data_IF_394130472421
#
_entry.id   IF_394130472421
#
_cell.length_a   1.000
_cell.length_b   1.000
_cell.length_c   1.000
_cell.angle_alpha   90.00
_cell.angle_beta   90.00
_cell.angle_gamma   90.00
#
_symmetry.space_group_name_H-M   'P 1'
#
loop_
_entity.id
_entity.type
_entity.pdbx_description
1 polymer ?
#
# COMPACT_ATOMS: atom_id res chain seq x y z
N UNK A 1 -9.39 6.41 23.23
CA UNK A 1 -8.40 6.44 22.41
C UNK A 1 -7.82 7.75 22.12
N UNK A 2 -6.26 8.49 21.68
CA UNK A 2 -5.83 9.43 21.12
C UNK A 2 -5.46 9.48 19.47
N UNK A 3 -5.50 10.11 19.33
CA UNK A 3 -5.09 10.81 17.93
C UNK A 3 -3.53 9.84 17.40
N UNK A 4 -3.35 8.91 16.11
CA UNK A 4 -2.27 8.33 16.28
C UNK A 4 -1.47 9.09 15.35
N UNK A 5 -0.09 9.94 15.01
CA UNK A 5 0.46 10.27 13.96
C UNK A 5 1.87 9.11 14.01
N UNK A 6 1.62 8.89 12.75
CA UNK A 6 2.39 7.65 11.68
C UNK A 6 3.07 8.36 10.68
N UNK A 7 3.81 8.23 10.21
CA UNK A 7 4.42 8.63 8.49
C UNK A 7 3.40 8.27 7.72
N UNK A 8 2.15 7.12 7.70
CA UNK A 8 2.03 6.18 7.01
C UNK A 8 0.25 6.79 7.15
N UNK A 9 0.06 8.00 8.24
CA UNK A 9 -0.95 8.75 8.25
C UNK A 9 -1.20 8.78 9.36
N UNK A 10 -2.31 10.23 9.86
CA UNK A 10 -2.49 10.89 10.70
C UNK A 10 -3.62 10.14 10.86
N UNK A 11 -3.90 9.21 11.97
CA UNK A 11 -5.40 8.50 12.00
C UNK A 11 -6.25 8.47 13.39
N UNK A 12 -7.38 7.81 13.31
CA UNK A 12 -8.85 7.72 14.66
C UNK A 12 -9.88 7.24 14.20
N UNK A 13 -10.70 7.04 15.25
CA UNK A 13 -11.77 6.54 15.32
C UNK A 13 -12.94 7.54 15.00
N UNK A 14 -13.29 7.96 13.99
CA UNK A 14 -14.37 9.48 13.16
C UNK A 14 -15.22 9.86 14.68
N UNK A 15 -15.14 10.90 14.97
CA UNK A 15 -16.14 11.30 16.30
C UNK A 15 -15.72 11.00 17.02
N UNK A 16 -14.53 9.93 17.55
CA UNK A 16 -14.27 9.84 19.22
C UNK A 16 -12.61 10.00 19.15
N UNK A 17 -11.34 9.90 18.35
CA UNK A 17 -10.29 9.90 18.62
C UNK A 17 -9.83 10.86 17.17
N UNK A 18 -10.57 11.07 16.13
CA UNK A 18 -10.72 11.65 15.45
C UNK A 18 -11.75 13.00 14.95
N UNK A 19 -11.64 13.89 14.76
CA UNK A 19 -12.51 14.68 14.53
C UNK A 19 -12.65 15.53 13.28
N UNK A 20 -13.63 16.67 12.69
CA UNK A 20 -13.54 17.42 11.45
C UNK A 20 -12.30 18.68 12.14
N UNK A 21 -12.67 18.84 13.29
CA UNK A 21 -11.67 19.95 13.98
C UNK A 21 -10.04 19.53 14.31
N UNK A 22 -9.70 18.51 14.36
CA UNK A 22 -8.50 17.71 14.17
C UNK A 22 -7.82 17.72 12.53
N UNK A 23 -8.90 17.32 11.82
CA UNK A 23 -8.64 17.58 10.74
C UNK A 23 -8.33 18.93 9.81
N UNK A 24 -8.99 19.67 10.54
CA UNK A 24 -9.04 21.71 9.73
C UNK A 24 -7.72 21.97 10.35
N UNK A 25 -7.29 21.43 11.88
CA UNK A 25 -5.76 21.64 12.74
C UNK A 25 -4.71 21.09 11.84
N UNK A 26 -4.84 19.85 10.98
CA UNK A 26 -4.32 19.12 10.60
C UNK A 26 -3.58 19.82 9.57
N UNK A 27 -5.23 20.69 8.69
CA UNK A 27 -4.88 20.46 7.04
C UNK A 27 -3.80 22.22 7.07
N UNK A 28 -4.46 23.23 8.21
CA UNK A 28 -3.51 24.52 8.31
C UNK A 28 -2.17 24.22 9.01
N UNK A 29 -2.10 22.87 9.67
CA UNK A 29 -0.66 22.63 9.81
C UNK A 29 0.27 22.13 9.13
N UNK A 30 -0.37 21.69 7.78
CA UNK A 30 0.61 20.84 6.97
C UNK A 30 0.68 22.50 5.92
N UNK A 31 -0.46 23.29 5.51
CA UNK A 31 -0.37 24.44 4.46
C UNK A 31 1.03 25.63 5.46
N UNK A 32 0.67 25.74 6.82
CA UNK A 32 1.54 26.56 7.37
C UNK A 32 3.38 25.88 7.02
N UNK A 33 3.58 24.75 6.81
CA UNK A 33 4.55 24.39 6.43
C UNK A 33 5.19 24.62 4.83
N UNK A 34 3.97 23.82 4.23
CA UNK A 34 4.16 24.53 2.54
C UNK A 34 4.79 25.72 2.49
N UNK A 35 3.72 26.39 2.95
CA UNK A 35 3.72 28.47 2.50
C UNK A 35 2.50 28.70 2.34
N UNK A 36 2.13 30.25 2.13
CA UNK A 36 1.19 30.69 1.43
C UNK A 36 1.72 31.05 0.10
N UNK A 37 0.60 30.65 -0.99
CA UNK A 37 0.38 30.59 -2.41
C UNK A 37 0.97 29.01 -2.87
N UNK A 38 1.13 28.05 -2.31
CA UNK A 38 1.49 26.60 -2.63
C UNK A 38 0.08 26.19 -3.03
N UNK A 39 0.37 24.93 -3.83
CA UNK A 39 -1.08 23.97 -4.39
C UNK A 39 -0.91 22.70 -3.93
N UNK A 40 -2.20 22.04 -3.39
CA UNK A 40 -2.20 20.85 -2.72
C UNK A 40 -3.41 20.04 -3.29
N UNK A 41 -3.33 18.89 -3.84
CA UNK A 41 -4.09 18.04 -4.17
C UNK A 41 -4.54 17.59 -3.06
N UNK A 42 -5.99 17.33 -3.27
CA UNK A 42 -7.25 16.83 -1.92
C UNK A 42 -7.54 15.28 -2.79
N UNK A 43 -7.60 14.35 -2.69
CA UNK A 43 -8.84 13.31 -2.62
C UNK A 43 -9.27 12.25 -1.36
N UNK A 44 -10.47 12.09 -1.58
CA UNK A 44 -10.55 11.07 -0.34
C UNK A 44 -11.24 9.96 -0.73
N UNK A 45 -11.11 8.30 -0.31
CA UNK A 45 -12.18 6.88 -0.16
C UNK A 45 -13.73 7.40 -0.03
N UNK A 46 -14.34 5.96 -0.12
CA UNK A 46 -15.71 5.98 -0.39
C UNK A 46 -16.45 6.19 1.35
N UNK A 47 -15.32 6.00 2.35
CA UNK A 47 -16.08 6.27 3.88
C UNK A 47 -16.65 7.34 4.12
N UNK A 48 -18.05 6.89 4.97
CA UNK A 48 -18.81 7.86 5.16
C UNK A 48 -18.77 9.38 5.95
N UNK A 49 -17.88 9.27 6.29
CA UNK A 49 -16.65 10.21 7.52
C UNK A 49 -15.57 11.00 6.06
N UNK A 50 -15.50 10.64 5.04
CA UNK A 50 -14.66 11.11 4.11
C UNK A 50 -14.98 12.32 3.93
N UNK A 51 -16.22 13.03 3.55
CA UNK A 51 -16.58 14.17 2.79
C UNK A 51 -16.50 14.87 4.06
N UNK A 52 -16.88 14.76 5.37
CA UNK A 52 -17.00 15.77 6.74
C UNK A 52 -15.51 16.14 6.34
N UNK A 53 -14.03 15.12 6.75
CA UNK A 53 -13.08 15.19 6.76
C UNK A 53 -11.98 16.23 5.37
N UNK A 54 -12.54 15.63 4.39
CA UNK A 54 -12.44 16.67 2.67
C UNK A 54 -12.49 17.99 3.32
N UNK A 55 -14.01 18.09 3.53
CA UNK A 55 -14.26 19.79 4.24
C UNK A 55 -13.40 20.51 4.88
N UNK A 56 -13.03 19.59 6.52
CA UNK A 56 -12.55 20.26 7.32
C UNK A 56 -11.09 20.56 6.65
N UNK A 57 -9.98 19.61 6.24
CA UNK A 57 -8.82 19.87 5.52
C UNK A 57 -8.52 21.20 4.54
N UNK A 58 -9.43 21.13 3.53
CA UNK A 58 -9.63 22.22 2.34
C UNK A 58 -9.48 23.44 3.09
N UNK A 59 -10.88 23.25 4.44
CA UNK A 59 -10.77 25.11 5.16
C UNK A 59 -9.18 24.46 5.86
N UNK A 60 -8.70 24.02 6.62
CA UNK A 60 -7.75 24.12 6.90
C UNK A 60 -6.50 24.54 6.13
N UNK A 61 -6.25 24.14 5.20
CA UNK A 61 -5.26 24.91 4.26
C UNK A 61 -5.51 25.91 3.22
N UNK A 62 -6.75 26.04 2.99
CA UNK A 62 -7.18 27.53 2.74
C UNK A 62 -6.70 28.68 3.59
N UNK A 63 -7.33 28.52 4.67
CA UNK A 63 -6.55 29.16 5.84
C UNK A 63 -5.23 30.15 6.01
N UNK A 64 -4.52 28.50 5.34
CA UNK A 64 -2.72 29.04 5.57
C UNK A 64 -2.72 29.47 4.57
N UNK A 65 -3.34 30.09 3.44
CA UNK A 65 -3.20 30.68 2.40
C UNK A 65 -2.86 29.27 1.19
N UNK A 66 -2.90 28.48 1.45
CA UNK A 66 -2.46 26.94 0.33
C UNK A 66 -4.10 27.19 -0.95
N UNK A 67 -4.03 27.31 -2.00
CA UNK A 67 -4.31 26.61 -2.96
C UNK A 67 -4.96 24.96 -3.40
N UNK A 68 -5.89 24.42 -3.20
CA UNK A 68 -6.46 23.40 -3.12
C UNK A 68 -7.39 22.70 -4.65
N UNK A 69 -6.57 22.00 -5.04
CA UNK A 69 -7.14 20.73 -6.55
C UNK A 69 -7.67 19.45 -5.19
N UNK A 70 -8.96 20.04 -5.36
CA UNK A 70 -9.84 19.04 -4.70
C UNK A 70 -10.29 17.97 -5.89
N UNK A 71 -10.23 16.56 -5.59
CA UNK A 71 -10.09 15.35 -7.07
C UNK A 71 -11.39 14.67 -6.47
N UNK A 72 -11.95 14.65 -5.38
CA UNK A 72 -13.42 14.13 -4.46
C UNK A 72 -12.67 12.81 -4.51
N UNK A 73 -14.16 11.69 -4.83
CA UNK A 73 -14.27 10.44 -4.75
C UNK A 73 -13.33 9.70 -5.39
N UNK A 74 -11.42 9.50 -4.88
CA UNK A 74 -10.75 8.53 -6.15
C UNK A 74 -9.85 7.98 -4.99
N UNK A 75 -8.85 6.66 -6.01
CA UNK A 75 -8.21 5.64 -5.82
C UNK A 75 -6.79 6.92 -4.90
N UNK A 76 -6.16 6.61 -3.60
CA UNK A 76 -5.13 6.54 -3.07
C UNK A 76 -3.84 6.50 -4.24
N UNK A 77 -3.67 5.45 -5.17
CA UNK A 77 -2.77 6.04 -6.06
C UNK A 77 -3.24 7.12 -6.96
N UNK A 78 -4.46 7.04 -7.29
CA UNK A 78 -4.55 8.43 -8.59
C UNK A 78 -4.30 9.81 -7.60
N UNK A 79 -4.37 9.94 -6.44
CA UNK A 79 -4.16 11.19 -5.38
C UNK A 79 -2.62 11.48 -5.69
N UNK A 80 -1.77 10.20 -5.82
CA UNK A 80 -0.34 10.41 -5.19
C UNK A 80 -0.19 10.65 -6.76
N UNK A 81 -0.03 10.02 -7.96
CA UNK A 81 -0.08 9.90 -9.56
C UNK A 81 -0.12 11.71 -9.78
N UNK A 82 -1.47 12.33 -9.24
CA UNK A 82 -2.33 13.36 -9.53
C UNK A 82 -0.86 14.73 -8.94
N UNK A 83 -0.47 14.29 -8.06
CA UNK A 83 0.22 15.63 -7.02
C UNK A 83 1.51 15.48 -8.26
N UNK A 84 2.46 14.57 -8.72
CA UNK A 84 3.23 14.78 -9.62
C UNK A 84 3.04 15.62 -11.23
N UNK A 85 1.71 14.59 -11.83
CA UNK A 85 1.09 15.27 -12.92
C UNK A 85 0.99 16.61 -13.26
N UNK A 86 0.36 17.06 -11.88
CA UNK A 86 0.02 18.42 -11.98
C UNK A 86 1.33 18.87 -11.40
N UNK A 87 1.68 19.00 -10.60
CA UNK A 87 3.29 19.80 -10.59
C UNK A 87 3.07 20.46 -9.12
N UNK A 88 2.20 20.07 -8.52
CA UNK A 88 1.38 20.31 -7.02
C UNK A 88 2.52 20.64 -6.23
N UNK A 89 2.76 21.13 -4.85
CA UNK A 89 3.65 21.55 -3.76
C UNK A 89 3.12 19.81 -2.58
N UNK A 90 2.25 19.47 -2.54
CA UNK A 90 1.75 18.72 -1.88
C UNK A 90 0.70 18.25 -2.39
N UNK A 91 -0.32 17.27 -1.29
CA UNK A 91 -1.36 16.43 -1.20
C UNK A 91 -1.69 15.68 0.14
N UNK A 92 -2.99 15.28 0.01
CA UNK A 92 -3.69 14.93 1.10
C UNK A 92 -4.62 13.83 0.48
N UNK A 93 -4.40 12.62 1.15
CA UNK A 93 -5.16 11.39 0.91
C UNK A 93 -6.14 11.16 2.26
N UNK A 94 -7.51 11.61 2.19
CA UNK A 94 -8.59 11.22 3.18
C UNK A 94 -8.74 9.54 3.02
N UNK A 95 -8.12 8.46 4.07
CA UNK A 95 -8.43 7.15 3.95
C UNK A 95 -7.67 6.83 5.01
N UNK A 96 -8.12 5.65 5.51
CA UNK A 96 -7.87 5.16 6.37
C UNK A 96 -7.50 3.58 6.02
N UNK A 97 -7.51 3.42 4.49
CA UNK A 97 -7.04 2.22 3.99
C UNK A 97 -7.84 1.23 4.39
N UNK A 98 -7.40 0.19 4.97
CA UNK A 98 -7.93 -1.28 5.48
C UNK A 98 -8.20 -1.58 6.96
N UNK A 99 -8.30 -0.47 7.68
CA UNK A 99 -8.87 -0.11 8.67
C UNK A 99 -10.60 -0.04 9.19
N UNK A 100 -11.02 -0.33 10.28
CA UNK A 100 -12.70 -0.84 9.64
C UNK A 100 -13.36 0.71 9.41
N UNK A 101 -14.58 0.55 9.34
CA UNK A 101 -15.12 2.09 8.36
C UNK A 101 -15.46 3.05 9.20
N UNK A 102 -15.43 2.71 10.60
CA UNK A 102 -15.29 3.78 12.00
C UNK A 102 -14.00 4.78 11.65
N UNK A 103 -13.01 4.24 11.00
CA UNK A 103 -11.80 5.05 11.11
C UNK A 103 -11.83 5.97 9.82
N UNK A 104 -11.17 6.68 10.32
CA UNK A 104 -10.04 7.78 9.22
C UNK A 104 -9.32 8.56 8.97
N UNK A 105 -8.32 9.04 8.24
CA UNK A 105 -7.08 9.06 8.31
C UNK A 105 -6.68 9.99 7.38
N UNK A 106 -5.59 10.90 7.81
CA UNK A 106 -5.10 11.94 6.01
C UNK A 106 -3.78 11.67 6.37
N UNK A 107 -3.41 11.16 5.03
CA UNK A 107 -1.86 10.67 4.40
C UNK A 107 -1.19 11.94 3.60
N UNK A 108 0.03 12.53 4.29
CA UNK A 108 0.55 14.01 3.89
C UNK A 108 1.30 13.87 2.77
N UNK A 109 1.27 14.27 1.56
CA UNK A 109 2.40 13.87 0.46
C UNK A 109 2.83 15.21 0.59
N UNK A 110 3.85 14.89 0.21
CA UNK A 110 4.91 15.95 -0.69
C UNK A 110 5.07 16.19 -2.09
N UNK A 111 6.28 16.75 -2.78
CA UNK A 111 5.90 16.51 -3.92
C UNK A 111 6.47 14.98 -4.59
N UNK A 112 6.16 14.96 -5.87
CA UNK A 112 6.30 13.31 -6.51
C UNK A 112 5.02 12.84 -6.08
N UNK A 113 4.11 13.10 -4.93
CA UNK A 113 3.30 11.72 -4.96
C UNK A 113 3.58 11.44 -3.28
N UNK A 114 4.86 11.55 -2.87
CA UNK A 114 5.22 10.85 -1.83
C UNK A 114 5.11 11.00 -0.38
N UNK A 115 5.11 10.44 0.02
CA UNK A 115 4.20 10.10 1.64
C UNK A 115 5.72 11.17 2.39
N UNK A 116 5.32 12.49 2.63
CA UNK A 116 6.53 12.85 3.61
C UNK A 116 7.38 12.07 4.75
N UNK A 117 7.81 12.72 4.82
CA UNK A 117 9.00 12.17 5.73
C UNK A 117 8.90 11.97 7.29
N UNK A 118 8.88 10.70 8.55
CA UNK A 118 8.73 11.18 9.35
C UNK A 118 9.13 12.17 10.45
N UNK A 119 10.29 12.75 9.83
CA UNK A 119 10.29 13.81 10.41
C UNK A 119 9.88 15.41 10.01
N UNK A 120 9.04 15.30 9.28
CA UNK A 120 8.40 16.32 8.74
C UNK A 120 6.86 16.05 8.87
N UNK A 121 6.61 14.54 8.96
CA UNK A 121 5.33 14.16 10.16
C UNK A 121 5.26 14.80 11.43
N UNK A 122 6.04 14.81 12.68
CA UNK A 122 6.70 14.86 13.50
C UNK A 122 6.44 16.63 13.83
N UNK A 123 7.08 17.42 12.68
CA UNK A 123 6.69 18.92 12.60
C UNK A 123 5.42 19.38 12.46
N UNK A 124 4.31 18.45 11.61
CA UNK A 124 3.12 18.66 11.51
C UNK A 124 2.67 18.44 13.02
N UNK A 125 2.70 17.53 13.41
CA UNK A 125 2.49 17.04 15.17
C UNK A 125 2.54 18.22 15.99
N UNK A 126 3.82 19.16 16.05
CA UNK A 126 4.05 20.05 17.01
C UNK A 126 3.43 21.07 16.67
N UNK A 127 2.92 21.61 15.54
CA UNK A 127 2.25 22.35 15.26
C UNK A 127 1.10 22.61 15.77
N UNK A 128 0.41 20.97 15.46
CA UNK A 128 -1.54 20.82 15.96
C UNK A 128 -1.18 21.05 17.47
N UNK A 129 0.03 20.24 17.99
CA UNK A 129 -0.17 20.50 19.77
C UNK A 129 -0.08 21.50 20.09
N UNK A 130 0.62 22.41 19.94
CA UNK A 130 0.74 23.99 20.21
C UNK A 130 -0.88 24.68 19.66
N UNK A 131 -1.49 24.28 18.27
CA UNK A 131 -2.63 24.84 18.35
C UNK A 131 -1.67 26.77 17.49
N UNK A 132 -0.32 26.71 17.14
CA UNK A 132 -0.10 27.73 16.22
C UNK A 132 0.19 27.60 15.18
N UNK A 133 -0.52 28.11 14.84
CA UNK A 133 -0.96 27.80 13.10
C UNK A 133 -0.60 29.09 12.42
N UNK A 134 -0.09 29.27 11.03
CA UNK A 134 -0.37 30.64 10.52
C UNK A 134 -1.58 30.76 9.86
N UNK A 135 -2.10 31.87 9.64
CA UNK A 135 -3.32 32.19 9.14
C UNK A 135 -2.88 33.20 8.28
N UNK A 136 -3.16 33.21 6.45
CA UNK A 136 -3.22 34.03 6.18
C UNK A 136 -4.68 35.34 5.89
N UNK A 137 -3.87 36.72 5.73
CA UNK A 137 -4.90 37.49 5.35
C UNK A 137 -5.78 37.69 4.35
N UNK A 138 -7.01 38.45 4.84
CA UNK A 138 -8.53 37.90 3.88
C UNK A 138 -7.96 37.97 2.53
N UNK A 139 -7.13 38.73 2.03
CA UNK A 139 -6.34 38.98 1.19
C UNK A 139 -5.58 37.82 0.00
N UNK A 140 -4.94 36.81 1.23
CA UNK A 140 -4.35 35.49 0.39
C UNK A 140 -5.16 34.28 0.85
N UNK A 141 -6.18 34.40 1.33
CA UNK A 141 -6.93 33.01 1.27
C UNK A 141 -7.04 32.12 0.40
N UNK A 142 -6.45 31.31 0.44
CA UNK A 142 -6.75 29.84 -0.74
C UNK A 142 -7.62 29.93 -1.30
N UNK A 143 -8.00 29.18 -2.66
CA UNK A 143 -9.13 28.81 -2.69
C UNK A 143 -9.01 27.47 -3.35
N UNK A 144 -10.54 26.88 -3.53
CA UNK A 144 -10.37 25.19 -3.80
C UNK A 144 -10.98 25.03 -5.79
N UNK A 145 -10.15 24.18 -6.53
CA UNK A 145 -10.95 24.16 -7.51
C UNK A 145 -11.46 22.34 -7.58
N UNK A 146 -12.43 22.21 -8.51
CA UNK A 146 -12.53 20.68 -8.53
C UNK A 146 -12.06 20.50 -10.20
N UNK A 147 -11.24 19.19 -9.55
CA UNK A 147 -10.67 18.41 -11.35
C UNK A 147 -11.06 16.85 -11.34
N UNK A 148 -11.58 16.86 -12.40
CA UNK A 148 -11.68 15.12 -12.54
C UNK A 148 -10.04 14.49 -13.62
N UNK A 149 -9.27 13.55 -12.53
CA UNK A 149 -8.20 13.17 -13.36
C UNK A 149 -8.27 11.83 -13.37
N UNK A 150 -9.49 11.44 -13.50
CA UNK A 150 -9.71 9.71 -13.56
C UNK A 150 -9.23 9.83 -15.16
N UNK A 151 -9.57 10.50 -15.91
CA UNK A 151 -9.39 9.94 -17.90
C UNK A 151 -8.22 9.86 -18.14
N UNK A 152 -7.26 10.96 -17.60
CA UNK A 152 -5.78 11.30 -17.89
C UNK A 152 -4.81 9.91 -17.11
N UNK A 153 -5.69 9.53 -15.75
CA UNK A 153 -4.17 8.36 -14.79
C UNK A 153 -4.77 7.38 -15.32
N UNK A 154 -6.40 6.81 -16.11
CA UNK A 154 -6.58 5.95 -16.70
C UNK A 154 -5.56 5.61 -17.65
N UNK A 155 -5.26 6.64 -18.84
CA UNK A 155 -4.70 7.02 -20.18
C UNK A 155 -3.27 6.61 -19.98
N UNK A 156 -3.00 7.05 -18.40
CA UNK A 156 -1.92 7.15 -17.93
C UNK A 156 -1.30 5.55 -17.82
N UNK A 157 -1.82 4.90 -17.23
CA UNK A 157 -1.54 2.86 -17.28
C UNK A 157 -1.67 2.29 -18.69
N UNK A 158 -2.91 2.63 -19.29
CA UNK A 158 -2.90 2.52 -20.50
C UNK A 158 -1.67 1.93 -21.98
N UNK A 159 -1.04 3.72 -21.66
CA UNK A 159 0.80 3.94 -22.34
C UNK A 159 1.80 3.31 -21.39
N UNK A 160 1.41 2.36 -20.12
CA UNK A 160 2.26 1.56 -19.74
C UNK A 160 2.49 -0.11 -20.12
N UNK A 161 1.66 -0.29 -20.96
CA UNK A 161 0.96 -1.60 -21.11
C UNK A 161 0.82 -2.13 -22.46
N UNK A 162 0.92 -3.27 -22.91
CA UNK A 162 0.77 -3.72 -24.12
C UNK A 162 -1.04 -4.11 -24.34
N UNK A 163 -1.95 -3.23 -24.77
CA UNK A 163 -3.36 -3.05 -24.76
C UNK A 163 -3.48 -4.18 -26.03
N UNK A 164 -3.17 -4.01 -26.53
CA UNK A 164 -2.92 -4.88 -27.92
C UNK A 164 -3.09 -6.64 -27.86
N UNK A 165 -2.33 -7.06 -27.19
CA UNK A 165 -1.62 -8.38 -26.76
C UNK A 165 -3.08 -8.47 -26.07
N UNK A 166 -3.01 -7.79 -24.99
CA UNK A 166 -4.26 -8.52 -23.56
C UNK A 166 -5.94 -8.48 -24.40
N UNK A 167 -6.18 -7.14 -25.24
CA UNK A 167 -7.31 -7.40 -26.17
C UNK A 167 -7.59 -8.85 -26.82
N UNK A 168 -6.34 -9.54 -27.70
CA UNK A 168 -6.29 -11.18 -28.49
C UNK A 168 -6.74 -11.66 -27.24
N UNK A 169 -6.39 -11.77 -25.94
CA UNK A 169 -6.01 -12.35 -25.12
C UNK A 169 -7.56 -12.96 -24.48
N UNK A 170 -8.24 -12.03 -24.67
CA UNK A 170 -9.99 -12.40 -24.42
C UNK A 170 -10.06 -12.65 -22.70
N UNK A 171 -9.39 -12.10 -21.64
CA UNK A 171 -9.03 -12.88 -20.45
C UNK A 171 -10.49 -12.03 -19.55
N UNK A 172 -10.95 -13.24 -18.98
CA UNK A 172 -11.99 -13.14 -18.07
C UNK A 172 -11.28 -12.58 -16.54
N UNK A 173 -11.88 -11.39 -16.17
CA UNK A 173 -11.69 -10.96 -14.75
C UNK A 173 -12.73 -10.75 -14.02
N UNK A 174 -12.74 -11.42 -12.39
CA UNK A 174 -13.69 -10.92 -11.67
C UNK A 174 -12.68 -9.66 -10.83
N UNK A 175 -13.58 -8.75 -10.34
CA UNK A 175 -12.82 -7.94 -10.00
C UNK A 175 -13.96 -7.25 -8.63
N UNK A 176 -12.85 -7.66 -7.05
CA UNK A 176 -13.99 -7.30 -5.87
C UNK A 176 -13.02 -5.77 -5.59
N UNK A 177 -13.77 -4.47 -5.94
CA UNK A 177 -12.92 -3.30 -4.83
C UNK A 177 -13.66 -3.23 -3.73
N UNK A 178 -14.95 -3.72 -2.84
CA UNK A 178 -15.49 -3.85 -2.03
C UNK A 178 -15.76 -2.98 -1.96
N UNK A 179 -16.91 -1.93 -2.58
CA UNK A 179 -17.24 -0.59 -2.34
C UNK A 179 -16.64 0.72 -2.12
N UNK A 180 -15.06 0.02 -2.30
CA UNK A 180 -13.93 1.30 -1.98
C UNK A 180 -13.70 2.08 -3.36
N UNK A 181 -12.73 2.98 -3.25
CA UNK A 181 -12.61 4.25 -4.32
C UNK A 181 -12.24 2.84 -5.43
N UNK A 182 -11.88 2.18 -5.22
CA UNK A 182 -11.44 1.79 -6.95
C UNK A 182 -12.13 1.32 -7.75
N UNK A 183 -13.58 1.26 -6.99
CA UNK A 183 -15.17 0.88 -8.07
C UNK A 183 -15.05 2.13 -9.09
N UNK A 184 -13.95 3.56 -9.00
CA UNK A 184 -14.17 4.43 -9.69
C UNK A 184 -13.08 4.34 -11.21
N UNK A 185 -12.27 3.45 -11.11
CA UNK A 185 -10.98 3.59 -12.06
C UNK A 185 -10.82 1.99 -12.66
N UNK A 186 -10.66 0.69 -11.63
CA UNK A 186 -10.28 -0.45 -12.07
C UNK A 186 -10.77 -1.02 -12.73
N UNK A 187 -12.37 -1.05 -12.91
CA UNK A 187 -13.58 -1.65 -14.06
C UNK A 187 -13.20 -1.26 -15.17
N UNK A 188 -12.96 0.65 -14.98
CA UNK A 188 -12.96 1.38 -16.40
C UNK A 188 -11.22 0.90 -17.49
N UNK A 189 -10.29 0.61 -16.35
CA UNK A 189 -9.23 0.07 -16.83
C UNK A 189 -9.27 -1.23 -17.60
N UNK A 190 -9.46 -1.96 -16.64
CA UNK A 190 -9.97 -3.68 -17.13
C UNK A 190 -11.18 -3.73 -18.31
N UNK A 191 -11.97 -2.75 -18.56
CA UNK A 191 -12.95 -2.63 -19.90
C UNK A 191 -12.16 -2.52 -20.97
N UNK A 192 -11.35 -0.86 -20.86
CA UNK A 192 -10.49 -0.58 -22.26
C UNK A 192 -9.82 -1.14 -22.62
N UNK A 193 -8.94 -2.10 -21.91
CA UNK A 193 -7.98 -3.42 -21.81
C UNK A 193 -8.66 -3.88 -22.65
N UNK A 194 -9.95 -4.27 -22.89
CA UNK A 194 -10.95 -5.27 -23.34
C UNK A 194 -10.98 -6.59 -22.51
N UNK A 195 -11.41 -6.74 -21.61
CA UNK A 195 -11.11 -7.69 -20.40
C UNK A 195 -12.80 -8.10 -20.63
N UNK A 196 -13.20 -9.44 -20.11
CA UNK A 196 -14.25 -9.91 -20.12
C UNK A 196 -14.97 -9.50 -18.57
N UNK A 197 -14.70 -8.69 -18.17
CA UNK A 197 -15.09 -7.84 -16.87
C UNK A 197 -16.58 -8.22 -15.91
N UNK A 198 -16.08 -8.95 -14.61
CA UNK A 198 -17.61 -9.02 -13.95
C UNK A 198 -17.16 -8.35 -12.66
N UNK A 199 -18.13 -7.57 -11.98
CA UNK A 199 -17.59 -6.56 -10.85
C UNK A 199 -18.31 -7.49 -9.69
N UNK A 200 -18.12 -7.54 -8.25
CA UNK A 200 -18.93 -8.04 -7.38
C UNK A 200 -18.44 -6.87 -5.95
N UNK A 201 -19.17 -6.42 -5.34
CA UNK A 201 -19.40 -5.68 -4.26
C UNK A 201 -18.72 -3.93 -4.94
N UNK A 202 -19.33 -3.64 -6.22
CA UNK A 202 -19.23 -2.57 -6.34
C UNK A 202 -19.90 -1.53 -6.08
N UNK A 203 -21.20 -1.55 -5.12
CA UNK A 203 -21.57 -0.05 -4.33
C UNK A 203 -20.78 0.63 -3.99
N UNK A 204 -20.12 1.67 -4.26
CA UNK A 204 -19.51 2.86 -3.44
C UNK A 204 -19.90 2.85 -1.88
N UNK A 205 -19.21 2.72 -0.65
CA UNK A 205 -19.72 3.38 0.42
C UNK A 205 -20.07 2.14 0.68
N UNK A 206 -20.60 0.76 0.51
CA UNK A 206 -20.88 -0.09 0.72
C UNK A 206 -20.27 -1.42 0.96
N UNK A 207 -19.51 -1.56 1.94
CA UNK A 207 -18.81 -2.68 2.30
C UNK A 207 -19.21 -3.79 2.64
N UNK A 208 -18.95 -4.89 1.74
CA UNK A 208 -19.66 -6.35 1.60
C UNK A 208 -18.79 -7.07 2.54
N UNK A 209 -17.55 -7.09 3.05
CA UNK A 209 -16.30 -7.77 3.75
C UNK A 209 -15.83 -7.00 4.57
N UNK A 210 -14.36 -7.88 5.07
CA UNK A 210 -14.06 -6.86 6.25
C UNK A 210 -12.44 -6.26 5.01
N UNK A 211 -12.35 -4.91 5.41
CA UNK A 211 -12.16 -3.94 4.39
C UNK A 211 -10.14 -4.78 3.60
N UNK A 212 -9.72 -5.53 4.49
CA UNK A 212 -8.39 -5.71 4.67
C UNK A 212 -8.51 -7.33 4.05
N UNK A 213 -8.06 -7.61 2.30
CA UNK A 213 -7.87 -8.16 1.30
C UNK A 213 -7.29 -9.91 1.40
N UNK A 214 -7.90 -10.23 2.61
CA UNK A 214 -7.09 -11.93 2.86
C UNK A 214 -8.03 -12.97 2.38
N UNK A 215 -7.05 -14.18 2.53
CA UNK A 215 -7.95 -15.18 2.49
C UNK A 215 -9.27 -15.48 3.22
N UNK A 216 -9.08 -14.87 4.19
CA UNK A 216 -10.06 -15.58 5.27
C UNK A 216 -11.75 -14.49 4.65
N UNK A 217 -11.25 -13.46 3.75
CA UNK A 217 -12.48 -12.33 3.70
C UNK A 217 -13.11 -12.11 2.37
N UNK A 218 -11.94 -12.93 1.16
CA UNK A 218 -12.29 -13.26 -0.10
C UNK A 218 -12.81 -14.45 -0.55
N UNK A 219 -14.01 -15.30 0.59
CA UNK A 219 -14.42 -16.57 -0.03
C UNK A 219 -15.48 -16.20 -1.35
N UNK A 220 -15.95 -15.23 -1.30
CA UNK A 220 -17.37 -14.52 -2.44
C UNK A 220 -16.14 -14.47 -3.83
N UNK A 221 -15.01 -13.84 -3.68
CA UNK A 221 -14.35 -13.82 -5.01
C UNK A 221 -14.10 -14.96 -5.48
N UNK A 222 -13.42 -15.60 -4.35
CA UNK A 222 -13.04 -17.19 -5.03
C UNK A 222 -13.71 -18.12 -4.99
N UNK A 223 -14.85 -18.12 -4.58
CA UNK A 223 -16.15 -18.57 -5.16
C UNK A 223 -16.80 -18.66 -6.71
N UNK A 224 -16.86 -16.83 -6.71
CA UNK A 224 -17.59 -16.74 -8.35
C UNK A 224 -16.42 -16.98 -9.51
N UNK A 225 -14.92 -16.62 -9.02
CA UNK A 225 -13.95 -16.70 -9.97
C UNK A 225 -14.08 -18.23 -10.56
N UNK A 226 -13.89 -18.87 -9.70
CA UNK A 226 -14.36 -20.50 -9.86
C UNK A 226 -15.18 -20.94 -10.15
N UNK A 227 -16.81 -20.46 -10.23
CA UNK A 227 -17.61 -21.10 -10.92
C UNK A 227 -17.83 -20.70 -11.98
N UNK A 228 -17.65 -19.18 -12.36
CA UNK A 228 -17.84 -18.59 -13.69
C UNK A 228 -16.63 -18.91 -14.68
N UNK A 229 -15.54 -19.75 -14.08
CA UNK A 229 -14.13 -19.91 -15.13
C UNK A 229 -13.52 -19.01 -15.51
N UNK A 230 -13.42 -17.84 -14.63
CA UNK A 230 -13.11 -16.91 -14.86
C UNK A 230 -11.30 -17.16 -14.93
N UNK A 231 -10.07 -16.39 -15.43
CA UNK A 231 -8.67 -16.00 -15.80
C UNK A 231 -8.47 -16.26 -14.37
N UNK A 232 -8.87 -15.00 -13.97
CA UNK A 232 -8.11 -14.55 -12.71
C UNK A 232 -9.50 -13.56 -11.73
N UNK A 233 -9.26 -13.85 -10.57
CA UNK A 233 -9.89 -12.44 -10.02
C UNK A 233 -9.38 -11.47 -9.44
N UNK A 234 -9.32 -10.31 -8.92
CA UNK A 234 -8.75 -9.09 -8.41
C UNK A 234 -9.66 -8.75 -7.08
N UNK A 235 -8.84 -8.16 -6.00
CA UNK A 235 -9.31 -7.51 -4.67
C UNK A 235 -8.48 -6.42 -4.45
N UNK A 236 -9.16 -5.09 -4.10
CA UNK A 236 -8.81 -4.31 -3.32
C UNK A 236 -9.05 -3.85 -2.36
N UNK A 237 -8.19 -3.39 -1.26
CA UNK A 237 -9.12 -2.59 0.12
C UNK A 237 -9.61 -1.30 -0.38
N UNK A 238 -9.89 -0.07 0.50
CA UNK A 238 -11.00 0.59 0.62
C UNK A 238 -10.57 1.75 -0.35
N UNK A 239 -9.17 2.11 -0.54
CA UNK A 239 -8.26 3.21 -1.17
C UNK A 239 -7.61 2.64 -2.14
N UNK A 240 -7.40 1.34 -2.92
CA UNK A 240 -6.85 0.35 -3.64
C UNK A 240 -5.37 0.50 -4.34
N UNK A 241 -4.49 1.34 -2.74
CA UNK A 241 -3.16 0.74 -3.27
C UNK A 241 -2.93 -0.59 -2.91
N UNK A 242 -3.70 -1.28 -2.81
CA UNK A 242 -2.99 -3.28 -2.78
C UNK A 242 -4.20 -3.96 -3.81
N UNK A 243 -3.35 -4.94 -3.98
CA UNK A 243 -3.81 -5.69 -4.75
C UNK A 243 -4.00 -7.43 -4.53
N UNK A 244 -4.97 -7.84 -4.27
CA UNK A 244 -4.90 -9.50 -3.77
C UNK A 244 -5.18 -10.10 -4.95
N UNK A 245 -4.94 -11.52 -5.19
CA UNK A 245 -4.88 -12.06 -6.69
C UNK A 245 -6.20 -13.59 -6.46
N UNK A 246 -7.11 -14.07 -7.30
CA UNK A 246 -7.12 -15.32 -7.01
C UNK A 246 -7.09 -15.86 -8.02
N UNK A 247 -6.60 -17.15 -8.24
CA UNK A 247 -6.56 -18.10 -9.04
C UNK A 247 -7.43 -18.14 -10.16
N UNK A 248 -7.82 -18.91 -11.33
CA UNK A 248 -8.40 -19.38 -12.20
C UNK A 248 -9.41 -20.76 -11.54
N UNK A 249 -8.31 -21.41 -10.55
CA UNK A 249 -8.89 -22.54 -9.59
C UNK A 249 -9.54 -21.30 -8.50
N UNK A 250 -10.15 -20.48 -8.30
CA UNK A 250 -10.38 -20.11 -6.74
C UNK A 250 -9.29 -19.78 -5.47
N UNK A 251 -8.06 -20.25 -5.99
CA UNK A 251 -7.36 -20.45 -4.58
C UNK A 251 -6.31 -18.53 -4.49
N UNK A 252 -6.72 -18.57 -2.92
CA UNK A 252 -6.64 -17.18 -2.93
C UNK A 252 -4.76 -17.13 -2.51
N UNK A 253 -4.20 -15.57 -3.16
CA UNK A 253 -3.06 -15.62 -2.86
C UNK A 253 -2.55 -15.16 -2.21
N UNK A 254 -1.33 -15.37 -1.34
CA UNK A 254 -0.63 -14.28 -0.52
C UNK A 254 -0.30 -13.11 -0.79
N UNK A 255 -0.07 -11.60 -0.43
CA UNK A 255 -0.32 -10.50 -0.32
C UNK A 255 1.20 -10.32 -1.47
N UNK A 256 1.99 -11.30 -0.95
CA UNK A 256 3.74 -10.94 -1.37
C UNK A 256 3.62 -11.21 -3.56
N UNK A 257 2.71 -12.21 -3.42
CA UNK A 257 2.43 -12.61 -5.14
C UNK A 257 2.01 -11.46 -6.17
N UNK A 258 1.42 -11.19 -5.99
CA UNK A 258 1.12 -9.64 -6.39
C UNK A 258 2.31 -8.98 -7.15
N UNK A 259 2.56 -8.70 -6.04
CA UNK A 259 4.15 -7.37 -6.46
C UNK A 259 5.19 -9.11 -7.31
N UNK A 260 5.30 -9.59 -6.80
CA UNK A 260 6.89 -10.36 -7.48
C UNK A 260 5.69 -11.07 -8.68
N UNK A 261 4.57 -11.33 -9.10
CA UNK A 261 4.68 -11.25 -10.44
C UNK A 261 4.74 -10.28 -11.26
N UNK A 262 4.52 -9.03 -11.16
CA UNK A 262 4.97 -7.33 -11.26
C UNK A 262 6.46 -7.05 -11.45
N UNK A 263 7.48 -7.55 -10.25
CA UNK A 263 8.33 -7.55 -10.32
C UNK A 263 9.51 -8.50 -10.52
N UNK A 264 9.57 -9.71 -10.75
CA UNK A 264 9.41 -10.47 -11.94
C UNK A 264 9.39 -10.16 -13.63
N UNK A 265 7.96 -9.84 -14.14
CA UNK A 265 7.82 -9.38 -15.29
C UNK A 265 8.78 -7.95 -15.57
N UNK A 266 9.01 -7.06 -14.89
CA UNK A 266 9.40 -5.99 -15.07
C UNK A 266 11.40 -6.12 -14.92
N UNK A 267 11.65 -7.05 -14.47
CA UNK A 267 13.38 -7.60 -14.31
C UNK A 267 13.49 -8.06 -15.97
N UNK A 268 12.63 -9.05 -16.39
CA UNK A 268 12.93 -9.88 -17.38
C UNK A 268 12.28 -8.45 -18.45
N UNK A 269 12.10 -7.76 -18.60
CA UNK A 269 11.97 -7.22 -19.91
C UNK A 269 12.87 -6.25 -19.57
N UNK A 270 13.46 -5.74 -18.40
CA UNK A 270 14.67 -4.93 -18.42
C UNK A 270 15.94 -5.95 -18.35
N UNK A 271 15.81 -6.94 -18.44
CA UNK A 271 17.31 -8.19 -18.36
C UNK A 271 18.23 -7.29 -17.22
N UNK A 272 17.43 -7.07 -16.08
CA UNK A 272 18.18 -6.40 -14.56
C UNK A 272 17.08 -5.20 -13.97
N UNK A 273 18.04 -4.44 -13.45
CA UNK A 273 17.54 -3.62 -12.88
C UNK A 273 17.62 -3.43 -11.32
N UNK A 274 16.82 -2.60 -10.79
CA UNK A 274 17.05 -2.53 -9.52
C UNK A 274 15.59 -2.37 -8.72
N UNK A 275 15.96 -3.00 -7.55
CA UNK A 275 14.58 -3.67 -6.95
C UNK A 275 14.33 -3.22 -5.40
N UNK A 276 13.77 -2.44 -4.94
CA UNK A 276 13.28 -1.94 -3.37
C UNK A 276 11.94 -2.51 -2.91
N UNK A 277 12.69 -2.93 -1.86
CA UNK A 277 11.22 -3.88 -0.65
C UNK A 277 11.79 -3.34 0.14
N UNK A 278 10.56 -3.54 1.67
CA UNK A 278 10.77 -3.55 2.62
C UNK A 278 11.46 -5.03 3.52
N UNK A 279 11.68 -5.02 4.52
CA UNK A 279 12.60 -5.97 5.14
C UNK A 279 11.74 -7.11 5.49
N UNK A 280 10.51 -6.70 5.55
CA UNK A 280 9.22 -8.03 6.11
C UNK A 280 8.53 -8.69 4.76
N UNK A 281 9.07 -8.26 3.42
CA UNK A 281 8.90 -8.84 2.11
C UNK A 281 9.29 -10.05 2.08
N UNK A 282 9.01 -11.21 1.21
CA UNK A 282 9.40 -12.54 1.05
C UNK A 282 11.07 -12.50 0.47
N UNK A 283 11.85 -13.57 1.01
CA UNK A 283 12.91 -13.66 -0.28
C UNK A 283 12.59 -13.98 -1.12
N UNK A 284 11.35 -14.80 -1.67
CA UNK A 284 11.40 -14.80 -2.92
C UNK A 284 12.25 -13.82 -3.88
N UNK A 285 12.01 -12.16 -3.44
CA UNK A 285 12.05 -11.17 -4.24
C UNK A 285 13.79 -10.86 -4.44
N UNK A 286 14.67 -11.41 -3.63
CA UNK A 286 15.96 -12.03 -3.62
C UNK A 286 16.33 -12.86 -4.69
N UNK A 287 15.92 -14.11 -4.72
CA UNK A 287 15.66 -14.97 -5.78
C UNK A 287 15.36 -14.65 -6.82
N UNK A 288 14.43 -13.72 -7.24
CA UNK A 288 13.92 -12.82 -8.72
C UNK A 288 14.76 -12.22 -9.06
N UNK A 289 15.25 -11.34 -8.04
CA UNK A 289 16.65 -10.67 -8.40
C UNK A 289 17.93 -10.78 -9.27
N UNK A 290 18.47 -12.27 -8.45
CA UNK A 290 19.16 -12.97 -8.49
C UNK A 290 18.84 -13.35 -9.96
N UNK A 291 18.06 -14.19 -10.12
CA UNK A 291 17.83 -15.16 -11.67
C UNK A 291 17.74 -13.92 -12.50
N UNK A 292 17.81 -12.48 -12.40
CA UNK A 292 17.90 -11.30 -14.02
C UNK A 292 19.26 -11.01 -13.34
N UNK A 293 20.36 -11.26 -12.71
CA UNK A 293 21.57 -10.14 -12.06
C UNK A 293 20.83 -8.69 -11.94
N UNK A 294 19.61 -8.55 -10.95
CA UNK A 294 19.12 -7.24 -10.45
C UNK A 294 19.83 -6.85 -9.17
N UNK A 295 20.28 -5.61 -8.68
CA UNK A 295 20.10 -4.93 -7.49
C UNK A 295 19.02 -5.13 -6.84
N UNK A 296 18.65 -5.71 -5.43
CA UNK A 296 18.00 -5.67 -4.41
C UNK A 296 18.24 -4.81 -3.64
N UNK A 297 16.88 -3.79 -2.59
CA UNK A 297 17.87 -2.64 -1.75
C UNK A 297 16.56 -3.24 -0.41
N UNK A 298 17.00 -3.28 0.56
CA UNK A 298 15.83 -3.51 1.61
C UNK A 298 16.24 -2.45 2.40
N UNK A 299 14.74 -1.85 2.84
CA UNK A 299 14.56 -0.78 3.50
C UNK A 299 13.88 -1.24 4.75
N UNK A 300 13.45 -0.11 6.15
CA UNK A 300 12.25 -0.38 7.07
C UNK A 300 10.81 -0.98 6.21
N UNK A 301 9.99 -1.24 7.52
CA UNK A 301 8.71 -1.43 6.78
C UNK A 301 7.99 -0.41 6.76
N UNK A 302 7.26 0.22 5.84
CA UNK A 302 6.16 1.08 5.40
C UNK A 302 6.31 1.93 3.92
N UNK A 303 5.60 2.14 3.53
CA UNK A 303 5.94 3.01 1.37
C UNK A 303 6.34 4.06 1.85
N UNK A 304 6.49 4.97 2.94
CA UNK A 304 6.94 5.89 2.81
C UNK A 304 8.63 5.64 2.63
N UNK A 305 9.86 4.55 2.95
CA UNK A 305 10.73 4.21 3.56
C UNK A 305 10.97 3.71 2.08
N UNK A 306 10.38 3.07 1.53
CA UNK A 306 10.40 2.09 0.09
C UNK A 306 10.41 3.52 -0.93
N UNK A 307 9.70 4.37 -0.99
CA UNK A 307 9.21 5.40 -2.56
C UNK A 307 10.75 6.32 -2.39
N UNK A 308 11.33 7.20 -0.94
CA UNK A 308 11.94 7.71 -0.81
C UNK A 308 13.60 7.16 -0.84
N UNK A 309 13.50 5.87 -1.37
CA UNK A 309 14.63 5.30 -1.22
C UNK A 309 14.47 4.93 -2.76
N UNK A 310 13.59 4.59 -3.04
CA UNK A 310 13.64 4.17 -4.85
C UNK A 310 13.50 5.45 -5.44
N UNK A 311 13.67 6.79 -5.15
CA UNK A 311 13.81 8.01 -5.77
C UNK A 311 15.41 8.40 -5.60
N UNK A 312 15.77 8.43 -4.14
CA UNK A 312 17.48 8.48 -3.72
C UNK A 312 18.52 7.64 -5.28
N UNK A 313 17.45 6.41 -5.43
CA UNK A 313 18.97 5.16 -6.42
C UNK A 313 18.34 5.36 -7.61
N UNK A 314 17.16 5.78 -8.16
CA UNK A 314 16.36 5.65 -9.32
C UNK A 314 16.64 3.97 -9.67
N UNK A 315 15.49 3.41 -8.61
CA UNK A 315 15.06 2.01 -8.41
C UNK A 315 14.13 2.15 -9.67
N UNK A 316 13.85 0.57 -10.57
CA UNK A 316 13.22 0.55 -11.49
C UNK A 316 11.71 0.14 -10.86
N UNK A 317 11.62 -0.66 -10.14
CA UNK A 317 10.21 -1.28 -9.51
C UNK A 317 10.75 -1.20 -7.83
N UNK A 318 9.63 -1.65 -7.45
CA UNK A 318 9.58 -1.89 -5.44
C UNK A 318 7.88 -1.78 -5.17
N UNK A 319 8.41 -2.12 -3.67
CA UNK A 319 7.07 -2.36 -3.22
C UNK A 319 6.87 -2.80 -1.74
N UNK A 320 5.81 -3.02 -1.15
CA UNK A 320 5.72 -3.79 0.21
C UNK A 320 4.86 -4.88 -0.30
N UNK A 321 5.51 -6.20 0.06
CA UNK A 321 5.06 -7.58 -0.54
C UNK A 321 3.89 -7.63 0.41
N UNK A 322 4.37 -7.77 1.69
CA UNK A 322 3.50 -7.69 2.99
C UNK A 322 2.06 -7.18 2.64
N UNK A 323 1.85 -6.40 1.49
CA UNK A 323 0.16 -6.05 1.22
C UNK A 323 0.08 -6.02 -0.22
N UNK A 324 1.04 -6.54 -0.90
CA UNK A 324 0.83 -6.43 -2.33
C UNK A 324 0.71 -5.21 -3.08
N UNK A 325 1.50 -4.68 -2.75
CA UNK A 325 1.31 -2.82 -2.86
C UNK A 325 2.71 -2.73 -3.93
N UNK A 326 2.05 -2.56 -5.09
CA UNK A 326 3.20 -2.80 -6.61
C UNK A 326 3.60 -0.83 -6.31
N UNK A 327 4.97 -0.37 -6.39
CA UNK A 327 5.17 0.99 -7.14
C UNK A 327 6.49 0.54 -8.00
N UNK A 328 5.65 1.82 -9.09
CA UNK A 328 6.38 2.38 -10.24
C UNK A 328 7.18 3.15 -11.10
N UNK A 329 8.01 3.64 -10.30
CA UNK A 329 8.56 5.00 -10.79
C UNK A 329 8.53 5.55 -11.81
N UNK A 330 8.35 5.00 -13.06
CA UNK A 330 8.04 5.23 -14.31
C UNK A 330 6.63 5.52 -14.62
N UNK A 331 6.18 5.54 -13.40
CA UNK A 331 4.38 5.96 -13.31
C UNK A 331 4.07 7.05 -12.23
N UNK A 332 4.40 6.39 -11.16
CA UNK A 332 4.65 7.12 -9.54
C UNK A 332 5.39 6.67 -8.88
N UNK A 333 5.28 7.29 -7.66
CA UNK A 333 6.00 6.51 -6.42
C UNK A 333 5.01 6.17 -5.77
N UNK A 334 4.25 5.69 -5.53
CA UNK A 334 3.19 5.68 -4.67
C UNK A 334 3.10 3.77 -5.13
N UNK A 335 1.93 2.74 -4.17
CA UNK A 335 1.54 1.76 -4.49
C UNK A 335 0.18 1.44 -4.89
N UNK A 336 0.55 1.29 -6.16
CA UNK A 336 -1.09 1.27 -7.22
C UNK A 336 -1.70 -0.14 -7.17
N UNK A 337 -2.52 -0.34 -6.46
CA UNK A 337 -3.41 -1.87 -7.38
C UNK A 337 -4.12 -2.07 -8.67
N UNK A 338 -4.70 -0.88 -9.43
CA UNK A 338 -5.16 -1.31 -10.53
C UNK A 338 -3.73 -1.15 -11.31
N UNK A 339 -2.60 -0.43 -11.44
CA UNK A 339 -1.53 -0.62 -12.16
C UNK A 339 -0.78 -2.41 -12.37
N UNK A 340 -1.06 -2.52 -10.94
CA UNK A 340 -0.56 -4.04 -10.60
C UNK A 340 -1.37 -5.11 -11.29
N UNK A 341 -2.49 -4.46 -11.28
CA UNK A 341 -4.07 -5.79 -11.97
C UNK A 341 -3.53 -6.02 -13.71
N UNK A 342 -3.32 -4.40 -14.43
CA UNK A 342 -3.38 -4.05 -15.78
C UNK A 342 -1.95 -5.21 -16.06
N UNK A 343 -0.83 -4.59 -15.07
CA UNK A 343 0.77 -5.37 -15.74
C UNK A 343 0.23 -7.05 -15.41
N UNK A 344 -0.11 -7.33 -14.59
CA UNK A 344 -0.58 -8.87 -14.02
C UNK A 344 -1.26 -9.50 -15.43
N UNK A 345 -2.39 -8.78 -15.82
CA UNK A 345 -2.94 -9.16 -17.12
C UNK A 345 -2.14 -8.91 -18.65
N UNK A 346 -1.71 -8.08 -18.64
CA UNK A 346 -0.67 -8.25 -19.70
C UNK A 346 0.48 -8.99 -19.89
N UNK A 347 0.94 -9.44 -18.46
CA UNK A 347 2.10 -10.84 -18.43
C UNK A 347 1.35 -12.07 -18.84
N UNK A 348 0.12 -12.43 -18.67
CA UNK A 348 -0.92 -13.48 -18.90
C UNK A 348 -0.76 -13.14 -20.22
N UNK A 349 -1.45 -12.23 -21.02
CA UNK A 349 -1.78 -11.93 -22.59
C UNK A 349 -0.34 -12.40 -22.96
N UNK A 350 0.77 -11.62 -23.08
CA UNK A 350 1.90 -12.10 -23.57
C UNK A 350 2.45 -12.85 -23.53
N UNK A 351 2.42 -13.95 -22.11
CA UNK A 351 3.09 -15.07 -22.45
C UNK A 351 2.24 -16.33 -22.41
N UNK A 352 0.89 -16.12 -23.26
CA UNK A 352 -0.04 -17.47 -23.19
C UNK A 352 -0.56 -18.31 -21.75
N UNK A 353 -0.31 -17.73 -21.11
CA UNK A 353 -0.38 -18.95 -19.34
C UNK A 353 -1.15 -18.07 -18.82
N UNK A 354 -2.06 -19.09 -18.20
CA UNK A 354 -3.24 -19.20 -16.98
C UNK A 354 -2.30 -18.65 -15.62
N UNK A 355 -2.30 -17.85 -14.04
CA UNK A 355 -2.14 -16.71 -13.73
C UNK A 355 -1.63 -18.30 -12.54
N UNK A 356 -2.03 -19.51 -12.38
CA UNK A 356 -1.42 -20.22 -11.73
C UNK A 356 -0.37 -21.02 -12.41
N UNK A 357 -0.30 -21.02 -13.50
CA UNK A 357 1.31 -21.62 -14.09
C UNK A 357 2.16 -20.02 -14.16
N UNK A 358 2.05 -19.09 -14.08
CA UNK A 358 2.77 -17.70 -13.90
C UNK A 358 3.62 -17.66 -11.97
N UNK A 359 2.45 -17.98 -11.43
CA UNK A 359 2.40 -17.93 -10.12
C UNK A 359 3.51 -19.40 -9.93
N UNK A 360 3.56 -20.45 -10.33
CA UNK A 360 4.25 -21.73 -10.20
C UNK A 360 5.79 -21.63 -10.31
N UNK A 361 6.19 -20.48 -11.33
CA UNK A 361 7.74 -20.01 -11.89
C UNK A 361 8.09 -19.13 -10.88
N UNK A 362 7.23 -18.44 -9.68
CA UNK A 362 7.93 -17.72 -8.44
C UNK A 362 8.34 -18.79 -7.32
N UNK A 363 10.20 -18.59 -6.89
CA UNK A 363 10.07 -18.96 -5.75
C UNK A 363 9.48 -19.41 -4.93
N UNK A 364 9.34 -20.48 -4.16
CA UNK A 364 8.08 -21.01 -3.20
C UNK A 364 9.13 -20.58 -1.82
N UNK A 365 7.92 -19.85 -0.92
CA UNK A 365 8.54 -19.68 0.32
C UNK A 365 7.06 -20.20 1.37
N UNK A 366 7.16 -20.54 2.14
CA UNK A 366 5.94 -20.50 3.43
C UNK A 366 6.51 -19.74 4.49
N UNK A 367 5.19 -18.99 4.07
CA UNK A 367 5.15 -17.32 5.39
C UNK A 367 3.77 -17.47 6.00
N UNK A 368 4.35 -17.22 7.68
CA UNK A 368 3.68 -17.19 8.49
C UNK A 368 3.40 -15.81 9.26
N UNK A 369 1.92 -14.84 9.32
CA UNK A 369 2.46 -13.46 9.27
C UNK A 369 1.34 -13.71 10.61
N UNK A 370 1.73 -12.99 11.77
CA UNK A 370 0.34 -12.94 13.03
C UNK A 370 0.89 -11.87 14.40
N UNK A 371 0.20 -11.52 14.67
CA UNK A 371 0.32 -10.20 15.92
C UNK A 371 -0.46 -10.88 17.13
N UNK A 372 0.73 -11.05 18.45
CA UNK A 372 0.30 -11.17 19.75
C UNK A 372 0.10 -9.41 20.41
N UNK A 373 -1.11 -9.29 21.16
CA UNK A 373 -1.44 -8.40 21.97
C UNK A 373 -0.43 -9.20 23.30
N UNK A 374 0.52 -8.57 23.44
CA UNK A 374 1.42 -8.92 25.04
C UNK A 374 2.41 -7.76 25.21
N UNK A 375 2.22 -7.46 26.48
CA UNK A 375 3.44 -6.81 26.71
C UNK A 375 4.69 -7.29 27.23
N UNK A 376 5.45 -7.37 26.32
CA UNK A 376 7.43 -7.91 26.47
C UNK A 376 8.16 -6.82 27.33
N UNK A 377 9.15 -7.46 27.65
CA UNK A 377 10.73 -6.86 27.78
C UNK A 377 10.60 -6.66 26.97
N UNK A 378 11.45 -5.84 26.25
CA UNK A 378 11.73 -5.56 24.57
C UNK A 378 13.40 -6.00 24.52
N UNK A 379 13.98 -5.58 26.10
CA UNK A 379 15.66 -6.04 26.22
C UNK A 379 15.92 -7.66 26.19
N UNK A 380 14.82 -8.20 26.93
CA UNK A 380 14.50 -9.37 27.25
C UNK A 380 14.65 -10.21 25.95
N UNK A 381 13.64 -9.76 25.50
CA UNK A 381 13.06 -10.32 24.29
C UNK A 381 14.75 -10.64 23.17
N UNK A 382 15.03 -9.24 22.69
CA UNK A 382 16.29 -9.07 21.94
C UNK A 382 17.30 -9.68 22.49
N UNK A 383 17.53 -10.05 23.64
CA UNK A 383 18.83 -10.91 24.31
C UNK A 383 18.62 -12.13 23.88
N UNK A 384 17.79 -12.99 24.35
CA UNK A 384 17.22 -14.72 23.62
C UNK A 384 17.38 -14.32 22.40
N UNK A 385 16.65 -13.60 21.25
CA UNK A 385 16.78 -13.75 19.95
C UNK A 385 18.07 -13.38 19.30
N UNK A 386 19.38 -12.35 19.98
CA UNK A 386 20.67 -12.68 19.99
C UNK A 386 21.16 -14.28 20.22
N UNK A 387 21.11 -15.00 21.18
CA UNK A 387 21.33 -15.92 22.04
C UNK A 387 20.56 -17.00 20.41
N UNK A 388 19.64 -16.79 20.48
CA UNK A 388 19.17 -17.91 19.22
C UNK A 388 20.14 -17.32 18.04
N UNK A 389 20.37 -16.28 17.29
CA UNK A 389 20.91 -15.92 16.05
C UNK A 389 22.38 -16.41 16.34
N UNK A 390 22.71 -16.82 17.60
CA UNK A 390 24.64 -17.34 17.99
C UNK A 390 24.43 -18.87 17.20
N UNK A 391 23.65 -19.26 18.52
CA UNK A 391 23.07 -20.66 18.48
C UNK A 391 23.35 -21.40 16.72
N UNK A 392 22.36 -20.64 16.54
CA UNK A 392 22.08 -21.37 15.51
C UNK A 392 22.58 -20.72 13.91
N UNK A 393 23.64 -19.82 14.00
CA UNK A 393 24.45 -19.66 13.11
C UNK A 393 23.93 -18.32 11.74
N UNK A 394 22.51 -17.77 12.71
CA UNK A 394 21.69 -17.01 11.75
C UNK A 394 22.48 -15.26 11.83
N UNK A 395 22.15 -14.73 10.51
CA UNK A 395 22.64 -13.37 10.42
C UNK A 395 21.66 -12.60 11.37
N UNK A 396 21.81 -11.10 12.22
CA UNK A 396 21.14 -10.51 12.57
C UNK A 396 20.93 -9.33 11.72
N UNK A 397 19.63 -8.23 11.21
CA UNK A 397 19.63 -7.57 11.18
C UNK A 397 18.75 -6.78 11.74
N UNK A 398 19.01 -5.41 12.61
CA UNK A 398 17.96 -4.75 13.38
C UNK A 398 17.18 -3.30 12.90
N UNK A 399 17.78 -3.27 11.12
CA UNK A 399 16.89 -1.92 10.64
C UNK A 399 15.41 -1.79 11.15
N UNK A 400 14.41 -2.79 11.61
CA UNK A 400 12.89 -2.47 11.78
C UNK A 400 12.51 -3.53 12.84
N UNK A 401 13.29 -3.55 13.82
CA UNK A 401 12.90 -4.58 14.82
C UNK A 401 14.30 -5.82 14.71
N UNK A 402 13.72 -7.02 15.20
CA UNK A 402 14.89 -7.98 15.13
C UNK A 402 14.70 -8.99 14.00
N UNK A 403 15.78 -8.89 12.95
CA UNK A 403 15.37 -10.25 11.45
C UNK A 403 16.48 -11.16 11.76
N UNK A 404 16.02 -12.01 11.83
CA UNK A 404 17.09 -13.36 12.12
C UNK A 404 17.04 -13.98 10.53
N UNK A 405 18.00 -13.95 9.92
CA UNK A 405 18.73 -14.69 8.47
C UNK A 405 19.11 -15.89 8.78
N UNK A 406 18.77 -16.80 8.27
CA UNK A 406 19.30 -18.28 8.19
C UNK A 406 19.38 -18.75 6.37
N UNK A 407 19.50 -20.02 6.42
CA UNK A 407 19.70 -20.67 5.06
C UNK A 407 18.79 -20.39 4.35
N UNK A 408 17.97 -21.20 5.22
CA UNK A 408 16.45 -21.82 4.76
C UNK A 408 15.13 -20.88 5.16
N UNK A 409 15.39 -19.54 5.64
CA UNK A 409 14.36 -19.09 6.03
C UNK A 409 14.60 -17.64 7.14
N UNK A 410 13.73 -16.85 7.33
CA UNK A 410 14.11 -15.73 8.29
C UNK A 410 12.88 -15.80 9.34
N UNK A 411 12.98 -14.77 9.84
CA UNK A 411 11.94 -14.48 10.85
C UNK A 411 12.58 -12.93 11.31
N UNK A 412 11.31 -12.41 11.57
CA UNK A 412 11.21 -10.71 11.86
C UNK A 412 10.24 -10.56 13.37
N UNK A 413 10.75 -9.98 14.04
CA UNK A 413 10.05 -9.69 15.38
C UNK A 413 10.00 -8.03 15.39
N UNK A 414 8.58 -7.53 15.24
CA UNK A 414 9.19 -6.07 15.86
C UNK A 414 7.90 -5.12 16.75
N UNK A 415 8.45 -4.63 17.30
CA UNK A 415 6.85 -3.97 18.26
C UNK A 415 6.46 -3.06 17.44
N UNK A 416 4.91 -2.77 17.64
CA UNK A 416 3.99 -2.10 17.12
C UNK A 416 4.41 -0.53 18.33
N UNK A 417 4.50 0.59 17.27
CA UNK A 417 5.01 1.72 18.05
C UNK A 417 3.61 2.23 17.91
N UNK A 418 2.33 1.68 17.75
CA UNK A 418 1.01 2.48 18.00
C UNK A 418 -0.19 1.41 18.81
N UNK A 419 0.37 0.10 18.83
CA UNK A 419 -0.66 -0.53 19.81
C UNK A 419 0.27 -1.39 20.40
N UNK A 420 -0.21 -1.66 21.56
CA UNK A 420 0.82 -2.99 22.72
C UNK A 420 0.42 -3.71 21.88
N UNK A 421 1.28 -4.23 20.71
CA UNK A 421 1.39 -5.94 19.78
C UNK A 421 2.93 -5.74 19.55
N UNK A 422 3.29 -6.80 19.24
CA UNK A 422 4.27 -7.99 18.94
C UNK A 422 4.06 -8.32 17.20
N UNK A 423 4.49 -7.73 16.10
CA UNK A 423 4.32 -8.62 15.15
C UNK A 423 5.09 -9.32 14.44
N UNK A 424 5.21 -10.36 14.21
CA UNK A 424 5.73 -11.70 13.65
C UNK A 424 5.48 -11.60 12.30
N UNK A 425 6.77 -12.20 11.57
CA UNK A 425 6.53 -12.32 10.65
C UNK A 425 7.73 -13.92 10.19
N UNK A 426 7.34 -15.02 9.72
CA UNK A 426 7.92 -16.06 9.59
C UNK A 426 8.26 -16.50 7.83
N UNK A 427 9.37 -16.84 7.64
CA UNK A 427 9.33 -17.22 6.62
C UNK A 427 10.69 -18.65 6.17
N UNK A 428 10.08 -19.78 6.02
CA UNK A 428 10.94 -20.65 5.67
C UNK A 428 10.64 -21.66 4.07
N UNK A 429 11.52 -22.29 3.47
CA UNK A 429 10.83 -23.42 2.66
C UNK A 429 10.35 -24.74 2.73
N UNK A 430 10.47 -24.43 4.12
CA UNK A 430 9.62 -26.00 4.76
C UNK A 430 8.66 -25.02 5.64
N UNK A 431 7.27 -25.87 5.15
CA UNK A 431 5.92 -25.41 6.22
C UNK A 431 6.03 -26.08 7.65
N UNK A 432 6.78 -26.88 7.50
CA UNK A 432 6.55 -27.96 9.46
C UNK A 432 7.64 -26.88 9.94
N UNK A 433 8.69 -26.66 9.57
CA UNK A 433 9.71 -25.44 10.00
C UNK A 433 9.77 -24.32 10.28
N UNK A 434 8.45 -23.32 9.34
CA UNK A 434 7.96 -22.20 9.36
C UNK A 434 7.36 -22.59 10.78
N UNK A 435 6.23 -23.66 11.04
CA UNK A 435 5.78 -23.77 12.27
C UNK A 435 6.45 -24.13 13.20
N UNK A 436 7.25 -24.89 13.47
CA UNK A 436 8.16 -25.09 14.40
C UNK A 436 9.10 -23.90 14.85
N UNK A 437 9.60 -22.58 14.40
CA UNK A 437 10.07 -21.78 14.44
C UNK A 437 8.77 -20.84 14.83
N UNK A 438 7.50 -20.82 14.74
CA UNK A 438 6.56 -20.15 15.38
C UNK A 438 6.27 -20.59 16.98
N UNK A 439 6.14 -21.38 16.96
CA UNK A 439 5.87 -22.05 18.36
C UNK A 439 7.09 -22.15 19.72
N UNK A 440 8.42 -21.59 18.89
CA UNK A 440 9.71 -21.52 19.23
C UNK A 440 9.75 -20.15 19.76
N UNK A 441 9.19 -19.13 18.79
CA UNK A 441 9.11 -17.57 18.73
C UNK A 441 8.20 -17.16 20.50
N UNK A 442 6.82 -17.98 19.98
CA UNK A 442 5.67 -17.76 20.94
C UNK A 442 6.42 -18.22 22.35
N UNK A 443 7.18 -19.60 22.80
CA UNK A 443 7.86 -19.38 24.02
C UNK A 443 9.12 -18.21 24.31
N UNK A 444 9.38 -17.73 23.83
CA UNK A 444 10.18 -16.53 24.01
C UNK A 444 9.48 -15.27 24.65
N UNK A 445 8.32 -14.96 23.50
CA UNK A 445 7.41 -13.69 23.96
C UNK A 445 6.37 -14.63 24.76
N UNK A 446 6.61 -15.30 25.96
CA UNK A 446 5.45 -15.75 26.94
C UNK A 446 6.06 -15.58 27.91
N UNK A 447 7.31 -15.94 28.02
CA UNK A 447 8.61 -16.08 29.01
C UNK A 447 9.32 -14.67 29.39
#
# INVERSE_FOLDING_TARGET
>A
MSLIFTPLGIRGVFGQSFTAMDALRIGNAFGSILGEGSEVVVGMDTRKSSPTVSKAVVAGLNSAGVDVINLGTVPTPTIEWAVDYLNADGGVVISASHNPPEWNALKLLGRKGILIRPEETEEVKKLYEKGSFYNSPWSSVGKEEHLDVIPEYIAAIERLVDMSSIKEAKIRVVLDPNGGAGVFVTPYIMRDLGTELITINSVPGVFSRELEPRPETLISLSSVTRSLGASIGFAHDTDADRLTIVTEQGEVMPEDISLALVVDGILRELRGGTVVVNIASSRMFDDIASRYGARIVKVPVGEVYVAHKMLEINADVGGEGSCGGVIYPKFHYGRDGPFAAAKIIERMAKEGKKISQLISELPRYHIIRFDIKVKVNWEDVKRKLMEMAKEKGMAVNEMDGIRLDGESGWFLIRESKTEHKVRIVIEHKSRDEAERIRNEILRILSN
#
